data_IF_183535554855
#
_entry.id   IF_183535554855
#
_cell.length_a   1.000
_cell.length_b   1.000
_cell.length_c   1.000
_cell.angle_alpha   90.00
_cell.angle_beta   90.00
_cell.angle_gamma   90.00
#
_symmetry.space_group_name_H-M   'P 1'
#
loop_
_entity.id
_entity.type
_entity.pdbx_description
1 polymer ?
#
# COMPACT_ATOMS: atom_id res chain seq x y z
N UNK A 1 -19.13 -1.68 -2.54
CA UNK A 1 -18.89 -2.87 -3.37
C UNK A 1 -19.34 -2.58 -4.69
N UNK A 2 -20.28 -1.89 -5.37
CA UNK A 2 -20.11 -1.62 -6.73
C UNK A 2 -18.92 -0.61 -7.49
N UNK A 3 -18.53 0.14 -6.74
CA UNK A 3 -17.64 1.52 -6.21
C UNK A 3 -16.38 0.78 -6.86
N UNK A 4 -16.29 -0.62 -6.09
CA UNK A 4 -15.03 -1.37 -6.26
C UNK A 4 -14.96 -2.23 -7.40
N UNK A 5 -15.79 -1.85 -8.15
CA UNK A 5 -15.93 -3.33 -9.15
C UNK A 5 -16.22 -4.81 -8.64
N UNK A 6 -16.44 -5.33 -6.90
CA UNK A 6 -16.56 -6.25 -6.61
C UNK A 6 -18.04 -6.61 -6.96
N UNK A 7 -19.09 -6.26 -6.92
CA UNK A 7 -20.69 -6.06 -7.92
C UNK A 7 -20.72 -5.55 -8.61
N UNK A 8 -21.04 -6.36 -9.64
CA UNK A 8 -21.37 -5.84 -11.38
C UNK A 8 -23.38 -6.61 -11.11
N UNK A 9 -23.45 -6.47 -10.13
CA UNK A 9 -25.57 -6.25 -10.58
C UNK A 9 -25.94 -5.29 -9.90
N UNK A 10 -26.36 -4.81 -11.20
CA UNK A 10 -26.66 -3.35 -10.53
C UNK A 10 -27.58 -3.01 -11.77
N UNK A 11 -28.73 -1.61 -11.78
CA UNK A 11 -29.19 -1.28 -12.15
C UNK A 11 -28.62 0.30 -12.37
N UNK A 12 -28.81 0.32 -13.59
CA UNK A 12 -27.67 1.70 -14.49
C UNK A 12 -26.09 1.63 -14.85
N UNK A 13 -25.77 2.67 -14.90
CA UNK A 13 -23.77 3.00 -14.87
C UNK A 13 -22.76 3.35 -14.11
N UNK A 14 -22.01 2.67 -13.26
CA UNK A 14 -21.03 2.89 -12.81
C UNK A 14 -19.67 2.52 -13.45
N UNK A 15 -19.21 3.58 -13.61
CA UNK A 15 -17.70 3.45 -14.32
C UNK A 15 -16.90 4.44 -13.25
N UNK A 16 -15.89 3.64 -13.00
CA UNK A 16 -14.17 4.77 -12.69
C UNK A 16 -13.85 5.23 -13.68
N UNK A 17 -13.27 6.36 -12.94
CA UNK A 17 -12.04 6.95 -14.19
C UNK A 17 -11.45 6.55 -14.93
N UNK A 18 -10.56 6.68 -16.25
CA UNK A 18 -9.68 5.43 -16.68
C UNK A 18 -8.72 5.71 -16.16
N UNK A 19 -7.84 4.62 -15.76
CA UNK A 19 -6.62 4.24 -14.60
C UNK A 19 -6.50 4.87 -13.78
N UNK A 20 -7.39 4.87 -12.75
CA UNK A 20 -8.04 5.48 -11.32
C UNK A 20 -7.26 4.09 -10.86
N UNK A 21 -6.50 4.33 -9.82
CA UNK A 21 -6.33 3.19 -8.55
C UNK A 21 -7.60 3.53 -7.36
N UNK A 22 -8.22 2.17 -7.66
CA UNK A 22 -9.18 2.34 -6.26
C UNK A 22 -8.63 1.30 -5.66
N UNK A 23 -8.17 1.99 -3.96
CA UNK A 23 -8.21 0.55 -2.92
C UNK A 23 -9.42 0.67 -2.05
N UNK A 24 -9.80 -0.78 -1.87
CA UNK A 24 -11.17 -0.80 -1.31
C UNK A 24 -10.61 -1.91 0.16
N UNK A 25 -11.00 -1.49 0.89
CA UNK A 25 -10.93 -2.37 2.29
C UNK A 25 -12.38 -3.14 2.46
N UNK A 26 -12.18 -4.17 2.19
CA UNK A 26 -13.61 -5.56 2.55
C UNK A 26 -13.85 -5.50 4.33
N UNK A 27 -15.11 -5.91 4.25
CA UNK A 27 -15.24 -6.04 6.00
C UNK A 27 -14.54 -7.74 6.52
N UNK A 28 -14.44 -8.74 5.19
CA UNK A 28 -13.55 -9.65 5.78
C UNK A 28 -12.49 -9.60 4.61
N UNK A 29 -10.90 -9.18 4.72
CA UNK A 29 -10.16 -8.73 4.19
C UNK A 29 -9.96 -10.56 3.77
N UNK A 30 -9.37 -10.53 2.09
CA UNK A 30 -8.82 -12.12 1.57
C UNK A 30 -7.38 -11.78 1.77
N UNK A 31 -6.45 -12.40 2.81
CA UNK A 31 -4.86 -12.45 2.59
C UNK A 31 -4.82 -14.00 2.60
N UNK A 32 -3.09 -14.05 2.13
CA UNK A 32 -2.78 -15.65 1.49
C UNK A 32 -2.08 -15.93 3.52
N UNK A 33 -3.14 -17.11 3.24
CA UNK A 33 -2.64 -17.10 5.46
C UNK A 33 -1.52 -18.00 5.02
N UNK A 34 -0.55 -18.40 4.45
CA UNK A 34 0.91 -18.50 4.34
C UNK A 34 1.95 -17.48 4.31
N UNK A 35 1.42 -16.30 4.27
CA UNK A 35 2.86 -15.45 4.23
C UNK A 35 2.80 -14.79 5.67
N UNK A 36 3.69 -14.02 5.93
CA UNK A 36 4.03 -12.88 6.93
C UNK A 36 3.23 -12.10 6.47
N UNK A 37 2.84 -11.18 8.05
CA UNK A 37 2.73 -9.96 8.05
C UNK A 37 3.69 -8.90 6.84
N UNK A 38 4.85 -9.26 6.96
CA UNK A 38 5.74 -8.38 5.89
C UNK A 38 5.70 -8.59 4.73
N UNK A 39 5.15 -9.90 4.20
CA UNK A 39 5.27 -10.45 2.61
C UNK A 39 3.96 -9.52 2.45
N UNK A 40 2.93 -9.74 3.04
CA UNK A 40 1.59 -9.34 2.70
C UNK A 40 1.46 -7.57 2.82
N UNK A 41 1.93 -7.26 3.68
CA UNK A 41 2.02 -5.74 3.43
C UNK A 41 3.22 -4.99 2.19
N UNK A 42 4.14 -5.70 2.03
CA UNK A 42 4.56 -5.34 1.01
C UNK A 42 4.53 -5.59 -0.45
N UNK A 43 3.39 -6.59 -0.56
CA UNK A 43 2.49 -6.37 -1.51
C UNK A 43 1.55 -4.92 -2.04
N UNK A 44 1.35 -4.15 -0.85
CA UNK A 44 1.24 -2.85 -1.42
C UNK A 44 1.73 -1.57 -2.03
N UNK A 45 3.46 -2.37 -1.75
CA UNK A 45 4.56 -1.11 -2.12
C UNK A 45 5.29 -2.20 -3.10
N UNK A 46 4.61 -3.22 -3.50
CA UNK A 46 5.87 -3.95 -4.82
C UNK A 46 6.07 -3.20 -5.88
N UNK A 47 5.47 -2.25 -6.56
CA UNK A 47 5.81 -1.68 -7.48
C UNK A 47 7.12 -0.49 -7.15
N UNK A 48 7.37 -0.25 -5.97
CA UNK A 48 8.20 0.33 -5.28
C UNK A 48 8.92 -0.11 -4.92
N UNK A 49 9.19 -1.72 -4.52
CA UNK A 49 10.65 -2.44 -4.06
C UNK A 49 11.04 -2.83 -5.37
N UNK A 50 10.23 -2.90 -6.45
CA UNK A 50 10.92 -3.26 -7.63
C UNK A 50 11.48 -2.47 -8.68
N UNK A 51 11.40 -1.01 -8.26
CA UNK A 51 12.19 -0.32 -8.70
C UNK A 51 13.52 0.11 -8.02
N UNK A 52 13.44 -0.02 -6.74
CA UNK A 52 14.49 -0.25 -5.53
C UNK A 52 15.71 -1.13 -5.83
N UNK A 53 14.63 -2.44 -6.06
CA UNK A 53 15.66 -3.33 -6.73
C UNK A 53 16.63 -3.52 -7.82
N UNK A 54 16.43 -3.11 -9.00
CA UNK A 54 16.10 -2.33 -10.45
C UNK A 54 17.48 -1.46 -10.02
N UNK A 55 17.42 -0.44 -9.07
CA UNK A 55 18.26 0.36 -8.85
C UNK A 55 19.54 0.14 -8.75
N UNK A 56 19.90 -0.85 -7.33
CA UNK A 56 20.88 -1.26 -6.70
C UNK A 56 21.22 -2.79 -7.68
N UNK A 57 20.08 -3.12 -8.62
CA UNK A 57 21.26 -4.15 -9.62
C UNK A 57 21.65 -3.58 -10.37
N UNK A 58 21.63 -2.40 -10.97
CA UNK A 58 22.11 -1.48 -12.09
C UNK A 58 23.63 -1.09 -11.29
N UNK A 59 23.19 -0.33 -10.05
CA UNK A 59 24.52 0.45 -9.41
C UNK A 59 25.41 -0.86 -9.03
N UNK A 60 25.17 -2.29 -8.79
CA UNK A 60 26.01 -3.47 -8.77
C UNK A 60 26.88 -3.89 -9.94
N UNK A 61 25.90 -3.81 -11.02
CA UNK A 61 26.73 -4.14 -12.34
C UNK A 61 27.38 -3.16 -12.98
N UNK A 62 27.46 -1.58 -12.41
CA UNK A 62 28.43 -0.80 -12.55
C UNK A 62 29.62 -1.23 -11.70
N UNK A 63 29.98 -2.12 -11.09
CA UNK A 63 30.94 -2.36 -10.63
C UNK A 63 32.11 -3.81 -11.46
N UNK A 64 31.34 -3.88 -12.34
CA UNK A 64 31.34 -5.47 -13.37
C UNK A 64 32.25 -4.61 -14.75
N UNK A 65 33.27 -5.48 -15.31
CA UNK A 65 33.38 -4.82 -16.80
C UNK A 65 32.08 -5.20 -17.82
N UNK A 66 32.03 -3.96 -18.41
CA UNK A 66 30.68 -3.26 -19.10
C UNK A 66 31.79 -2.71 -20.48
N UNK A 67 30.46 -2.84 -21.87
CA UNK A 67 30.72 -2.37 -23.20
C UNK A 67 30.22 -0.89 -22.82
N UNK A 68 31.10 0.08 -23.54
CA UNK A 68 30.39 1.33 -23.19
C UNK A 68 29.07 1.77 -23.50
N UNK A 69 28.61 1.18 -24.54
CA UNK A 69 26.74 0.96 -24.71
C UNK A 69 25.80 0.19 -23.86
N UNK A 70 26.47 -0.62 -22.90
CA UNK A 70 26.11 -1.08 -22.18
C UNK A 70 25.69 -0.36 -21.19
N UNK A 71 26.99 0.35 -20.86
CA UNK A 71 27.22 1.64 -19.49
C UNK A 71 26.34 2.86 -20.02
N UNK A 72 26.32 3.15 -21.50
CA UNK A 72 25.55 4.33 -21.49
C UNK A 72 23.61 4.00 -21.51
N UNK A 73 23.34 2.81 -22.02
CA UNK A 73 22.27 2.20 -21.88
C UNK A 73 21.70 2.08 -20.05
N UNK A 74 22.21 1.70 -19.25
CA UNK A 74 22.20 1.50 -17.58
C UNK A 74 22.29 2.77 -17.00
N UNK A 75 23.10 3.91 -17.58
CA UNK A 75 23.07 5.06 -17.07
C UNK A 75 21.86 6.33 -17.36
N UNK A 76 21.16 5.86 -18.34
CA UNK A 76 19.83 6.50 -18.84
C UNK A 76 18.63 5.74 -18.21
N UNK A 77 18.93 4.41 -17.40
CA UNK A 77 17.80 3.56 -16.64
C UNK A 77 17.83 3.59 -15.26
N UNK A 78 19.28 3.50 -14.73
CA UNK A 78 19.29 5.03 -13.71
C UNK A 78 18.69 5.55 -13.61
N UNK A 79 19.26 6.80 -13.87
CA UNK A 79 18.37 8.37 -13.85
C UNK A 79 16.85 7.96 -14.15
N UNK A 80 16.25 7.22 -15.16
CA UNK A 80 14.44 7.43 -15.16
C UNK A 80 14.06 6.49 -14.11
N UNK A 81 14.75 5.77 -13.21
CA UNK A 81 14.17 4.90 -11.57
C UNK A 81 14.26 6.26 -10.57
N UNK A 82 15.67 6.67 -11.06
CA UNK A 82 16.08 7.65 -9.90
C UNK A 82 14.34 8.46 -9.95
N UNK A 83 14.53 9.38 -10.62
CA UNK A 83 13.24 10.11 -11.13
C UNK A 83 12.22 9.49 -10.56
N UNK A 84 11.54 8.42 -10.92
CA UNK A 84 10.57 7.83 -10.49
C UNK A 84 10.37 7.33 -8.70
N UNK A 85 12.02 6.78 -8.36
CA UNK A 85 11.53 6.47 -6.80
C UNK A 85 11.34 8.05 -5.73
N UNK A 86 11.94 8.63 -6.62
CA UNK A 86 11.72 9.97 -5.68
C UNK A 86 10.73 10.71 -6.27
N UNK A 87 9.96 10.38 -7.25
CA UNK A 87 8.28 10.76 -7.10
C UNK A 87 7.21 9.71 -6.53
N UNK A 88 7.94 9.26 -5.88
CA UNK A 88 6.56 7.79 -4.80
C UNK A 88 7.19 8.10 -3.31
N UNK A 89 8.73 8.34 -3.52
CA UNK A 89 8.75 8.66 -2.12
C UNK A 89 9.50 7.58 -1.75
N UNK A 90 9.78 6.35 -2.53
CA UNK A 90 10.74 5.25 -2.47
C UNK A 90 12.01 4.99 -1.49
N UNK A 91 13.24 5.99 -1.63
CA UNK A 91 14.37 6.09 -0.67
C UNK A 91 13.68 6.10 0.80
N UNK A 92 12.61 6.62 1.06
CA UNK A 92 11.66 6.49 2.64
C UNK A 92 10.83 5.08 2.85
N UNK A 93 11.12 4.60 1.93
CA UNK A 93 10.21 3.51 1.96
C UNK A 93 10.12 2.07 3.35
N UNK A 94 11.43 2.18 3.97
CA UNK A 94 11.26 1.02 5.06
C UNK A 94 10.77 2.15 6.16
N UNK A 95 11.35 3.37 6.30
CA UNK A 95 10.31 4.44 7.24
C UNK A 95 8.85 4.37 7.22
N UNK A 96 8.69 4.42 6.27
CA UNK A 96 7.24 4.52 5.78
C UNK A 96 6.10 3.28 6.55
N UNK A 97 7.12 1.71 6.23
CA UNK A 97 6.37 0.59 6.31
C UNK A 97 6.34 0.71 7.98
N UNK A 98 7.61 0.95 8.69
CA UNK A 98 7.92 0.65 10.21
C UNK A 98 6.80 1.95 10.93
N UNK A 99 6.64 2.88 10.74
CA UNK A 99 5.66 4.21 11.15
C UNK A 99 4.45 3.82 10.71
N UNK A 100 3.80 2.51 9.57
CA UNK A 100 2.50 2.81 10.09
C UNK A 100 2.35 1.32 9.97
N UNK A 101 3.24 0.26 10.28
CA UNK A 101 3.06 -1.01 11.03
C UNK A 101 2.93 -0.26 12.61
N UNK A 102 3.87 0.42 13.24
CA UNK A 102 3.48 0.76 14.19
C UNK A 102 1.94 1.38 14.85
N UNK A 103 1.84 2.55 14.11
CA UNK A 103 0.80 3.08 14.19
C UNK A 103 -0.83 2.16 14.17
N UNK A 104 -0.82 1.03 13.18
CA UNK A 104 -1.73 0.66 13.16
C UNK A 104 -1.96 -0.89 13.62
N UNK A 105 -0.85 -0.86 15.18
CA UNK A 105 -0.07 -1.81 15.82
C UNK A 105 -0.33 -3.11 15.36
N UNK A 106 0.25 -3.40 14.32
CA UNK A 106 0.25 -4.61 13.33
C UNK A 106 1.15 -5.60 14.20
N UNK A 107 0.76 -7.00 13.99
CA UNK A 107 1.90 -7.72 14.77
C UNK A 107 3.06 -7.99 14.31
N UNK A 108 4.28 -8.89 15.09
CA UNK A 108 5.38 -8.70 14.56
C UNK A 108 5.35 -9.53 13.18
N UNK A 109 6.31 -8.63 12.21
CA UNK A 109 6.23 -8.75 10.83
C UNK A 109 6.51 -10.17 10.55
N UNK A 110 7.37 -11.31 11.22
CA UNK A 110 7.54 -12.78 11.12
C UNK A 110 6.23 -13.52 11.26
N UNK A 111 5.10 -12.71 11.86
CA UNK A 111 3.92 -13.51 12.10
C UNK A 111 3.34 -14.11 10.77
N UNK A 112 2.73 -15.52 10.89
CA UNK A 112 2.18 -16.01 9.93
C UNK A 112 0.56 -15.35 9.78
N UNK A 113 0.01 -15.05 8.72
CA UNK A 113 -1.49 -14.59 8.87
C UNK A 113 -2.14 -15.66 9.18
N UNK A 114 -2.53 -16.96 9.09
CA UNK A 114 -2.73 -17.54 9.62
C UNK A 114 -3.18 -17.75 10.97
N UNK A 115 -2.17 -17.21 11.59
CA UNK A 115 -2.26 -17.77 13.40
C UNK A 115 -3.07 -16.24 13.94
N UNK A 116 -3.48 -15.40 13.09
CA UNK A 116 -4.00 -13.97 13.19
C UNK A 116 -5.09 -13.75 13.58
N UNK A 117 -5.60 -13.13 14.14
CA UNK A 117 -6.96 -12.91 14.89
C UNK A 117 -8.03 -12.15 13.67
N UNK A 118 -9.15 -12.02 13.18
CA UNK A 118 -9.64 -11.49 12.33
C UNK A 118 -9.36 -9.87 12.68
N UNK A 119 -9.21 -9.33 14.28
CA UNK A 119 -9.13 -8.05 14.38
C UNK A 119 -7.62 -7.86 13.36
N UNK A 120 -6.55 -8.59 13.83
CA UNK A 120 -5.32 -8.45 13.27
C UNK A 120 -4.68 -8.27 11.89
N UNK A 121 -5.70 -9.43 11.23
CA UNK A 121 -5.63 -9.46 9.81
C UNK A 121 -6.29 -8.50 9.13
N UNK A 122 -7.57 -7.62 9.64
CA UNK A 122 -7.70 -6.44 9.27
C UNK A 122 -6.67 -4.82 9.45
N UNK A 123 -6.11 -5.17 10.28
CA UNK A 123 -5.32 -3.87 10.30
C UNK A 123 -3.99 -4.00 9.22
N UNK A 124 -3.66 -5.91 9.06
CA UNK A 124 -2.93 -6.24 8.33
C UNK A 124 -3.55 -5.31 6.66
N UNK A 125 -4.31 -5.84 6.06
CA UNK A 125 -4.94 -5.56 5.09
C UNK A 125 -5.19 -3.80 4.98
N UNK A 126 -5.66 -3.32 6.11
CA UNK A 126 -5.57 -1.78 6.08
C UNK A 126 -4.26 -1.18 5.67
N UNK A 127 -3.36 -1.58 6.34
CA UNK A 127 -1.80 -1.24 6.48
C UNK A 127 -1.25 -1.26 4.68
N UNK A 128 -1.36 -2.54 3.98
CA UNK A 128 -1.12 -2.97 2.78
C UNK A 128 -2.05 -1.74 1.86
N UNK A 129 -3.56 -1.56 1.59
CA UNK A 129 -4.13 -0.94 1.80
C UNK A 129 -3.44 0.64 1.49
N UNK A 130 -3.22 1.28 2.28
CA UNK A 130 -2.86 2.64 2.78
C UNK A 130 -1.87 2.73 2.05
N UNK A 131 -0.68 1.95 2.59
CA UNK A 131 1.15 2.17 1.88
C UNK A 131 0.67 1.90 0.21
N UNK A 132 -0.34 1.14 -0.21
CA UNK A 132 -0.42 0.93 -1.92
C UNK A 132 -0.45 2.67 -2.55
N UNK A 133 -0.98 3.80 -2.02
CA UNK A 133 -1.31 5.13 -2.35
C UNK A 133 -2.48 4.66 -3.38
N UNK A 134 -3.35 4.73 -3.56
CA UNK A 134 -4.90 4.71 -4.22
C UNK A 134 -4.45 6.12 -4.67
N UNK A 135 -5.54 6.47 -5.61
CA UNK A 135 -6.28 7.35 -6.20
C UNK A 135 -7.45 7.50 -5.35
N UNK A 136 -7.51 6.33 -4.84
CA UNK A 136 -9.12 6.79 -4.64
C UNK A 136 -9.35 5.68 -3.25
N UNK A 137 -9.57 5.72 -2.09
CA UNK A 137 -9.73 5.11 -0.71
C UNK A 137 -11.58 4.98 -0.21
N UNK A 138 -12.02 3.66 -0.56
CA UNK A 138 -12.90 3.10 -0.44
C UNK A 138 -12.94 1.66 1.01
N UNK A 139 -13.57 2.65 2.29
CA UNK A 139 -13.85 2.10 3.45
C UNK A 139 -14.66 1.93 3.85
N UNK A 140 -14.96 0.63 4.62
CA UNK A 140 -15.83 0.48 5.40
C UNK A 140 -16.08 -0.28 6.70
N UNK A 141 -15.99 0.49 7.73
CA UNK A 141 -16.04 0.75 8.95
C UNK A 141 -15.03 0.36 9.34
N UNK A 142 -13.39 1.16 8.69
CA UNK A 142 -12.26 1.47 8.97
C UNK A 142 -11.61 1.55 9.98
N UNK A 143 -12.58 2.51 11.50
CA UNK A 143 -11.98 2.20 13.03
C UNK A 143 -12.10 1.19 13.90
N UNK A 144 -12.82 -0.13 13.45
CA UNK A 144 -13.63 -1.44 13.93
C UNK A 144 -11.99 -1.97 14.15
N UNK A 145 -11.72 -2.45 14.83
CA UNK A 145 -10.87 -3.08 15.48
C UNK A 145 -9.15 -2.12 15.91
N UNK A 146 -9.87 -0.60 15.67
CA UNK A 146 -8.26 0.04 16.41
C UNK A 146 -9.03 0.86 17.64
N UNK A 147 -7.51 0.55 18.18
CA UNK A 147 -7.61 1.75 19.29
C UNK A 147 -7.42 2.77 19.16
N UNK A 148 -8.08 4.02 20.16
CA UNK A 148 -8.41 5.37 19.88
C UNK A 148 -6.69 6.21 19.41
N UNK A 149 -5.74 5.28 19.57
CA UNK A 149 -4.00 5.82 18.84
C UNK A 149 -4.53 5.90 17.74
N UNK A 150 -4.54 4.40 17.48
CA UNK A 150 -4.57 3.96 15.96
C UNK A 150 -5.80 4.83 14.98
N UNK A 151 -7.23 5.01 15.46
CA UNK A 151 -8.11 5.46 14.72
C UNK A 151 -7.28 7.36 14.73
N UNK A 152 -6.74 7.85 16.05
CA UNK A 152 -6.61 9.45 15.47
C UNK A 152 -5.33 9.71 14.73
N UNK A 153 -4.71 8.45 14.61
CA UNK A 153 -3.49 8.26 13.42
C UNK A 153 -4.22 8.24 11.90
N UNK A 154 -5.05 7.39 12.00
CA UNK A 154 -5.74 7.10 10.49
C UNK A 154 -6.62 8.37 9.96
N UNK A 155 -7.15 8.80 11.22
CA UNK A 155 -7.67 10.14 10.61
C UNK A 155 -7.30 11.16 9.95
N UNK A 156 -5.77 11.40 10.72
CA UNK A 156 -5.04 12.44 10.13
C UNK A 156 -4.17 11.76 9.00
N UNK A 157 -4.34 10.73 8.78
CA UNK A 157 -3.77 10.01 7.50
C UNK A 157 -5.11 10.55 6.16
N UNK A 158 -5.90 10.23 6.62
CA UNK A 158 -7.19 10.53 5.99
C UNK A 158 -7.10 12.01 5.15
N UNK A 159 -7.04 12.69 6.42
CA UNK A 159 -6.87 14.40 6.32
C UNK A 159 -6.32 14.69 5.42
N UNK A 160 -4.64 13.91 5.11
CA UNK A 160 -3.62 14.46 4.28
C UNK A 160 -3.59 13.51 2.89
N UNK A 161 -4.67 12.71 2.81
CA UNK A 161 -4.54 12.29 1.48
C UNK A 161 -5.23 13.14 0.23
N UNK A 162 -4.58 13.08 -0.60
CA UNK A 162 -4.65 14.01 -1.78
C UNK A 162 -5.68 13.01 -2.32
N UNK A 163 -5.90 11.66 -2.21
CA UNK A 163 -7.29 11.53 -3.24
C UNK A 163 -8.54 11.27 -2.93
N UNK A 164 -9.30 10.78 -3.18
CA UNK A 164 -10.79 10.97 -2.70
C UNK A 164 -11.10 10.03 -1.86
N UNK A 165 -11.64 9.62 -0.85
CA UNK A 165 -12.08 8.28 0.30
C UNK A 165 -13.52 8.94 0.59
N UNK A 166 -13.98 7.74 0.43
CA UNK A 166 -15.34 7.59 0.87
C UNK A 166 -15.45 6.23 1.63
N UNK A 167 -15.55 6.45 3.20
CA UNK A 167 -16.16 5.93 4.28
C UNK A 167 -17.06 6.13 4.32
N UNK A 168 -17.34 4.54 4.88
CA UNK A 168 -18.59 4.24 5.76
C UNK A 168 -18.24 4.06 7.37
N UNK A 169 -18.94 4.82 8.61
CA UNK A 169 -18.61 4.92 9.78
C UNK A 169 -19.38 4.69 10.87
N UNK A 170 -20.02 4.43 11.97
CA UNK A 170 -20.51 4.10 12.52
C UNK A 170 -20.02 5.12 13.74
N UNK A 171 -18.69 5.46 13.84
CA UNK A 171 -18.09 6.10 14.99
C UNK A 171 -18.58 7.95 14.19
N UNK A 172 -18.97 8.50 15.18
CA UNK A 172 -19.32 10.15 15.54
C UNK A 172 -18.19 11.17 15.36
N UNK A 173 -16.83 10.51 15.90
CA UNK A 173 -16.01 11.22 15.84
C UNK A 173 -15.06 11.08 14.91
N UNK A 174 -15.55 10.04 13.91
CA UNK A 174 -14.26 10.01 12.82
C UNK A 174 -14.60 10.94 11.82
N UNK A 175 -13.71 11.84 10.89
CA UNK A 175 -13.23 12.83 10.94
C UNK A 175 -13.79 14.22 11.44
#
# INVERSE_FOLDING_TARGET
>A
RIMAGVDTQYEGEARPQPGIKIGYLAQEPELDLNKTVREVVEEGVAEIKEKLSRFDAISMRFAEPMSDDEMNALLIEQGELQNEIEACGGWDLERKLDVAADALRLPEWDAIIGKLSGGERRRVALCRLLLSSPDMLLLDEPTNHLDAESVAWLEHYLEEFSGTVVAITHDRYFL
#
